data_IF_535485301185
#
_entry.id   IF_535485301185
#
_cell.length_a   1.000
_cell.length_b   1.000
_cell.length_c   1.000
_cell.angle_alpha   90.00
_cell.angle_beta   90.00
_cell.angle_gamma   90.00
#
_symmetry.space_group_name_H-M   'P 1'
#
loop_
_entity.id
_entity.type
_entity.pdbx_description
1 polymer ?
#
# COMPACT_ATOMS: atom_id res chain seq x y z
N UNK A 1 5.54 22.32 34.26
CA UNK A 1 4.30 21.50 34.10
C UNK A 1 4.40 21.45 32.72
N UNK A 2 4.18 20.40 32.40
CA UNK A 2 4.23 20.46 30.98
C UNK A 2 3.28 20.01 30.36
N UNK A 3 3.55 20.49 29.40
CA UNK A 3 2.35 21.12 28.41
C UNK A 3 2.18 20.12 27.51
N UNK A 4 1.81 19.01 27.38
CA UNK A 4 1.69 18.18 26.03
C UNK A 4 0.79 18.85 25.40
N UNK A 5 1.14 19.93 24.23
CA UNK A 5 0.52 20.46 23.72
C UNK A 5 0.10 19.19 22.94
N UNK A 6 -0.71 18.68 22.45
CA UNK A 6 -1.37 17.37 21.65
C UNK A 6 -0.75 17.93 19.97
N UNK A 7 -0.60 19.01 19.85
CA UNK A 7 -0.35 19.51 18.07
C UNK A 7 0.83 19.47 18.00
N UNK A 8 1.70 19.38 19.23
CA UNK A 8 3.43 19.57 18.96
C UNK A 8 3.40 17.24 18.91
N UNK A 9 2.85 17.14 19.70
CA UNK A 9 2.93 15.92 19.54
C UNK A 9 2.18 15.37 18.11
N UNK A 10 1.03 15.75 17.48
CA UNK A 10 0.80 15.29 16.54
C UNK A 10 1.64 15.96 15.28
N UNK A 11 2.74 16.63 15.52
CA UNK A 11 3.59 16.97 14.43
C UNK A 11 4.67 16.37 14.43
N UNK A 12 4.83 15.65 15.62
CA UNK A 12 5.78 14.87 15.59
C UNK A 12 5.91 13.28 15.14
N UNK A 13 4.74 13.02 15.52
CA UNK A 13 4.17 11.67 14.88
C UNK A 13 4.04 11.89 13.14
N UNK A 14 3.59 12.79 12.88
CA UNK A 14 3.61 13.25 11.47
C UNK A 14 4.31 13.31 10.38
N UNK A 15 6.22 13.82 11.38
CA UNK A 15 7.16 13.77 11.08
C UNK A 15 7.93 12.54 11.15
N UNK A 16 7.12 11.84 11.77
CA UNK A 16 7.83 10.12 11.79
C UNK A 16 7.27 9.78 10.41
N UNK A 17 6.10 9.82 10.41
CA UNK A 17 5.27 9.02 9.94
C UNK A 17 6.14 9.28 8.14
N UNK A 18 6.36 10.83 7.67
CA UNK A 18 6.94 11.21 6.56
C UNK A 18 8.19 10.80 6.28
N UNK A 19 9.43 10.60 7.06
CA UNK A 19 10.29 10.00 7.63
C UNK A 19 10.30 8.59 7.24
N UNK A 20 9.48 8.03 7.11
CA UNK A 20 9.42 6.29 6.87
C UNK A 20 8.70 6.09 5.78
N UNK A 21 8.12 7.30 5.46
CA UNK A 21 7.34 7.30 3.83
C UNK A 21 8.85 7.42 2.99
N UNK A 22 9.22 8.41 2.74
CA UNK A 22 10.75 8.67 2.06
C UNK A 22 11.19 7.70 2.21
N UNK A 23 11.71 7.00 3.51
CA UNK A 23 12.59 5.78 3.01
C UNK A 23 11.87 4.16 2.62
N UNK A 24 10.61 4.39 2.76
CA UNK A 24 9.86 3.48 1.59
C UNK A 24 10.12 3.54 0.36
N UNK A 25 9.42 4.89 -0.29
CA UNK A 25 9.47 5.28 -1.19
C UNK A 25 10.75 5.44 -2.01
N UNK A 26 11.95 5.71 -1.12
CA UNK A 26 12.86 5.58 -1.65
C UNK A 26 13.67 4.07 -2.27
N UNK A 27 13.29 2.65 -1.47
CA UNK A 27 13.22 1.70 -1.74
C UNK A 27 12.35 1.14 -2.90
N UNK A 28 11.24 2.09 -2.86
CA UNK A 28 10.46 1.20 -3.89
C UNK A 28 10.59 1.78 -5.39
N UNK A 29 11.23 2.78 -5.15
CA UNK A 29 11.73 3.40 -6.28
C UNK A 29 12.66 3.08 -7.00
N UNK A 30 13.90 2.18 -6.49
CA UNK A 30 14.94 2.04 -6.68
C UNK A 30 15.71 0.79 -7.22
N UNK A 31 15.96 0.65 -8.63
CA UNK A 31 16.02 -0.21 -9.45
C UNK A 31 16.13 -1.59 -8.51
N UNK A 32 15.42 -2.53 -8.62
CA UNK A 32 15.78 -3.93 -8.13
C UNK A 32 17.23 -4.06 -8.19
N UNK A 33 18.19 -5.11 -7.40
CA UNK A 33 18.95 -5.41 -7.40
C UNK A 33 18.45 -7.06 -8.40
N UNK A 34 19.57 -7.46 -9.28
CA UNK A 34 19.36 -8.49 -10.12
C UNK A 34 18.43 -9.43 -9.77
N UNK A 35 17.52 -9.70 -10.51
CA UNK A 35 15.98 -11.02 -9.63
C UNK A 35 17.37 -12.22 -9.31
N UNK A 36 16.64 -12.46 -8.00
CA UNK A 36 17.53 -13.93 -7.65
C UNK A 36 16.74 -15.27 -8.76
N UNK A 37 17.12 -16.13 -8.93
CA UNK A 37 16.59 -16.96 -10.03
C UNK A 37 15.11 -17.85 -8.99
N UNK A 38 14.08 -17.69 -10.07
CA UNK A 38 12.52 -18.27 -9.35
C UNK A 38 12.44 -17.30 -8.89
N UNK A 39 11.98 -15.83 -8.46
CA UNK A 39 11.91 -14.65 -8.03
C UNK A 39 11.24 -13.73 -9.04
N UNK A 40 9.87 -13.84 -9.33
CA UNK A 40 8.99 -12.15 -9.89
C UNK A 40 9.80 -11.49 -8.82
N UNK A 41 10.55 -10.21 -9.88
CA UNK A 41 10.41 -8.53 -9.41
C UNK A 41 9.16 -8.12 -9.30
N UNK A 42 9.30 -7.52 -8.05
CA UNK A 42 7.80 -6.92 -8.14
C UNK A 42 7.86 -5.75 -7.01
N UNK A 43 6.81 -4.37 -6.94
CA UNK A 43 6.85 -3.54 -6.21
C UNK A 43 6.15 -3.55 -5.10
N UNK A 44 6.44 -3.10 -3.63
CA UNK A 44 5.36 -3.12 -2.73
C UNK A 44 4.73 -1.94 -2.11
N UNK A 45 3.63 -1.31 -2.58
CA UNK A 45 2.71 -0.37 -2.33
C UNK A 45 3.05 -0.16 -1.44
N UNK A 46 3.32 1.20 -0.55
CA UNK A 46 2.81 2.01 0.49
C UNK A 46 1.52 1.63 1.09
N UNK A 47 1.21 1.08 2.31
CA UNK A 47 -0.28 0.61 2.93
C UNK A 47 -0.02 1.57 4.50
N UNK A 48 -0.90 2.39 4.80
CA UNK A 48 -1.79 2.46 6.16
C UNK A 48 -2.69 1.48 6.59
N UNK A 49 -2.23 0.94 7.80
CA UNK A 49 -3.21 0.34 8.92
C UNK A 49 -3.64 0.91 9.93
N UNK A 50 -5.20 1.35 9.89
CA UNK A 50 -5.74 1.55 11.08
C UNK A 50 -6.84 0.79 11.61
N UNK A 51 -7.14 1.08 12.90
CA UNK A 51 -7.82 0.29 14.20
C UNK A 51 -8.93 0.95 14.24
N UNK A 52 -10.16 1.10 13.86
CA UNK A 52 -11.32 1.52 15.08
C UNK A 52 -11.81 0.02 15.87
N UNK A 53 -12.79 0.95 16.53
CA UNK A 53 -14.07 -0.31 16.73
C UNK A 53 -14.26 -1.93 16.53
N UNK A 54 -14.62 -1.24 15.64
CA UNK A 54 -15.27 -2.04 14.60
C UNK A 54 -14.89 -2.69 13.60
N UNK A 55 -13.45 -2.48 13.09
CA UNK A 55 -13.14 -2.75 12.07
C UNK A 55 -11.41 -2.62 11.70
N UNK A 56 -11.08 -3.08 10.92
CA UNK A 56 -9.28 -2.62 10.10
C UNK A 56 -9.19 -1.74 8.98
N UNK A 57 -8.83 -0.67 8.93
CA UNK A 57 -9.16 0.07 7.69
C UNK A 57 -7.44 0.17 7.01
N UNK A 58 -7.18 -0.63 6.45
CA UNK A 58 -6.36 -0.91 5.01
C UNK A 58 -6.12 0.35 3.83
N UNK A 59 -5.14 1.35 3.54
CA UNK A 59 -5.26 2.00 2.77
C UNK A 59 -3.63 1.66 1.84
N UNK A 60 -3.99 1.22 0.60
CA UNK A 60 -3.01 1.46 -0.09
C UNK A 60 -2.68 2.07 -1.47
N UNK A 61 -1.17 2.96 -1.62
CA UNK A 61 -1.34 3.75 -2.41
C UNK A 61 -1.12 2.69 -3.66
N UNK A 62 -2.11 3.16 -4.85
CA UNK A 62 -1.95 2.44 -6.13
C UNK A 62 -2.74 3.09 -7.06
N UNK A 63 -1.70 4.38 -7.24
CA UNK A 63 -2.50 5.43 -8.46
C UNK A 63 -2.18 4.59 -9.74
N UNK A 64 -3.34 4.88 -10.94
CA UNK A 64 -3.51 4.00 -11.85
C UNK A 64 -3.86 2.47 -12.21
N UNK A 65 -4.05 1.96 -10.80
CA UNK A 65 -4.19 0.30 -11.27
C UNK A 65 -5.80 0.58 -11.16
N UNK A 66 -6.06 -0.53 -11.88
CA UNK A 66 -7.36 -1.11 -11.82
C UNK A 66 -7.94 -1.61 -10.91
N UNK A 67 -8.99 -1.19 -10.17
CA UNK A 67 -9.14 -2.02 -8.60
C UNK A 67 -9.76 -3.12 -9.55
N UNK A 68 -10.31 -3.93 -10.57
CA UNK A 68 -10.78 -5.04 -10.92
C UNK A 68 -9.60 -6.08 -11.16
N UNK A 69 -8.47 -4.91 -11.25
CA UNK A 69 -6.76 -6.02 -11.15
C UNK A 69 -6.09 -6.14 -9.82
N UNK A 70 -7.11 -5.99 -8.77
CA UNK A 70 -6.58 -5.78 -7.89
C UNK A 70 -7.14 -7.30 -6.81
N UNK A 71 -6.10 -8.35 -6.52
CA UNK A 71 -6.43 -9.33 -5.56
C UNK A 71 -5.99 -9.10 -3.99
N UNK A 72 -7.35 -9.10 -3.26
CA UNK A 72 -7.23 -8.97 -1.93
C UNK A 72 -7.43 -10.48 -0.57
N UNK A 73 -6.69 -11.36 -0.61
CA UNK A 73 -7.27 -12.29 0.18
C UNK A 73 -6.33 -12.48 1.31
N UNK A 74 -6.79 -13.23 3.03
CA UNK A 74 -6.04 -13.45 4.00
C UNK A 74 -5.44 -14.76 3.97
N UNK A 75 -4.43 -15.02 4.57
CA UNK A 75 -4.27 -16.03 4.78
C UNK A 75 -2.80 -16.18 6.16
N UNK A 76 -3.60 -16.72 6.89
CA UNK A 76 -2.81 -16.89 8.28
C UNK A 76 -2.81 -16.00 8.93
N UNK A 77 -3.53 -14.95 8.99
CA UNK A 77 -3.21 -13.90 9.53
C UNK A 77 -2.75 -12.47 9.40
N UNK A 78 -2.43 -13.08 7.48
CA UNK A 78 -1.81 -12.34 6.82
C UNK A 78 -2.57 -11.85 5.49
N UNK A 79 -3.14 -10.43 5.47
CA UNK A 79 -3.63 -10.03 4.43
C UNK A 79 -2.96 -9.48 3.16
N UNK A 80 -3.06 -9.91 2.25
CA UNK A 80 -2.21 -9.76 0.50
C UNK A 80 -2.75 -9.65 -0.37
N UNK A 81 -2.05 -8.31 -0.55
CA UNK A 81 -2.57 -7.25 -1.75
C UNK A 81 -1.57 -7.65 -3.16
N UNK A 82 -1.83 -8.06 -4.20
CA UNK A 82 -1.46 -8.25 -5.33
C UNK A 82 -2.16 -7.78 -6.93
N UNK A 83 -1.99 -7.74 -7.95
CA UNK A 83 -1.86 -7.35 -8.91
C UNK A 83 -0.84 -6.89 -10.11
N UNK A 84 -1.54 -5.48 -10.92
CA UNK A 84 -0.47 -5.34 -12.08
C UNK A 84 -0.64 -3.92 -11.93
N UNK A 85 -0.11 -3.10 -11.98
CA UNK A 85 0.00 -1.56 -12.98
C UNK A 85 0.15 -1.55 -14.19
N UNK A 86 -0.80 -1.43 -14.92
CA UNK A 86 -0.49 -1.46 -16.83
C UNK A 86 -0.46 -0.29 -17.15
N UNK A 87 0.91 -0.27 -18.18
CA UNK A 87 0.51 1.44 -18.34
C UNK A 87 -0.22 2.11 -19.40
N UNK A 88 -0.62 2.80 -19.39
CA UNK A 88 -1.47 3.81 -20.78
C UNK A 88 -0.93 3.46 -21.96
N UNK A 89 -1.93 2.67 -22.92
CA UNK A 89 -1.58 2.58 -24.10
C UNK A 89 -0.67 3.97 -25.13
N UNK A 90 -0.88 4.77 -24.64
CA UNK A 90 0.14 6.34 -24.85
C UNK A 90 1.15 5.67 -24.99
N UNK A 91 1.72 5.23 -24.32
CA UNK A 91 3.01 4.99 -24.04
C UNK A 91 3.72 4.05 -24.91
N UNK A 92 2.70 3.37 -26.10
CA UNK A 92 3.71 2.53 -27.07
C UNK A 92 3.84 3.61 -28.17
N UNK A 93 3.85 4.69 -28.28
CA UNK A 93 3.93 5.78 -29.58
C UNK A 93 4.59 7.00 -28.67
N UNK A 94 4.33 7.11 -27.68
CA UNK A 94 4.94 8.15 -26.80
C UNK A 94 6.72 8.44 -26.64
N UNK A 95 7.00 9.34 -26.46
CA UNK A 95 8.47 9.53 -26.33
C UNK A 95 8.79 9.74 -24.73
N UNK A 96 9.36 8.83 -24.08
CA UNK A 96 9.26 9.01 -22.67
C UNK A 96 10.37 10.03 -22.19
N UNK A 97 10.02 11.12 -21.26
CA UNK A 97 11.22 11.69 -20.85
C UNK A 97 11.36 11.41 -19.14
N UNK A 98 10.11 10.84 -18.93
CA UNK A 98 10.82 10.51 -17.25
C UNK A 98 9.47 9.40 -16.97
N UNK A 99 9.08 8.40 -16.28
CA UNK A 99 8.89 7.06 -15.74
C UNK A 99 8.98 7.03 -14.70
N UNK A 100 8.76 7.60 -13.57
CA UNK A 100 9.41 7.58 -11.95
C UNK A 100 7.93 6.37 -11.29
N UNK A 101 6.61 6.37 -12.03
CA UNK A 101 5.94 6.01 -10.99
C UNK A 101 5.83 4.30 -11.17
N UNK A 102 5.96 3.74 -10.30
CA UNK A 102 5.97 2.02 -10.41
C UNK A 102 5.02 1.65 -11.52
N UNK A 103 6.11 -0.15 -12.18
CA UNK A 103 4.84 -0.13 -13.02
C UNK A 103 5.13 -1.73 -12.54
N UNK A 104 4.14 -2.72 -13.28
CA UNK A 104 4.16 -3.88 -13.44
C UNK A 104 3.78 -4.42 -12.41
N UNK A 105 3.85 -5.50 -11.91
CA UNK A 105 3.89 -6.44 -10.84
C UNK A 105 3.91 -6.10 -9.57
N UNK A 106 3.06 -6.10 -8.64
CA UNK A 106 3.03 -5.43 -7.50
C UNK A 106 2.63 -7.01 -6.11
N UNK A 107 3.27 -6.25 -4.86
CA UNK A 107 2.48 -7.48 -3.98
C UNK A 107 2.31 -7.00 -3.01
N UNK A 108 2.32 -7.01 -1.69
CA UNK A 108 2.58 -6.24 -0.07
C UNK A 108 1.35 -7.64 0.51
N UNK A 109 2.46 -8.08 1.18
CA UNK A 109 1.64 -8.35 2.65
C UNK A 109 1.65 -7.48 4.14
N UNK A 110 0.73 -7.54 4.73
CA UNK A 110 0.66 -6.84 5.75
C UNK A 110 -0.19 -7.92 6.94
N UNK A 111 0.65 -7.99 8.03
CA UNK A 111 0.48 -8.49 9.18
C UNK A 111 -0.98 -7.85 10.03
N UNK A 112 -2.00 -8.91 10.18
CA UNK A 112 -3.13 -8.10 10.73
C UNK A 112 -2.93 -8.53 12.10
N UNK A 113 -3.55 -7.96 13.30
CA UNK A 113 -3.49 -8.27 14.54
C UNK A 113 -4.48 -9.43 14.83
N UNK A 114 -4.25 -10.01 16.03
CA UNK A 114 -4.91 -11.71 16.02
C UNK A 114 -6.65 -10.97 16.30
N UNK A 115 -7.39 -12.04 15.60
CA UNK A 115 -8.79 -11.82 15.17
C UNK A 115 -9.28 -12.72 13.71
N UNK A 116 -10.55 -12.27 14.38
CA UNK A 116 -10.99 -12.99 12.95
C UNK A 116 -11.88 -11.46 11.93
N UNK A 117 -11.54 -11.60 10.40
CA UNK A 117 -12.31 -10.64 9.76
C UNK A 117 -12.80 -11.33 8.87
N UNK A 118 -13.68 -10.29 8.46
CA UNK A 118 -14.72 -10.33 6.97
C UNK A 118 -14.38 -9.13 6.37
N UNK A 119 -13.98 -9.47 4.88
CA UNK A 119 -13.47 -8.45 4.05
C UNK A 119 -14.74 -7.69 3.39
N UNK A 120 -14.69 -6.91 3.38
CA UNK A 120 -15.48 -5.95 2.44
C UNK A 120 -14.75 -6.20 0.97
N UNK A 121 -15.74 -5.46 0.31
CA UNK A 121 -15.41 -5.44 -1.21
C UNK A 121 -14.55 -4.32 -1.31
N UNK A 122 -13.16 -4.12 -1.59
CA UNK A 122 -12.15 -2.94 -1.81
C UNK A 122 -13.03 -2.10 -2.98
N UNK A 123 -12.34 -1.28 -2.66
CA UNK A 123 -12.55 0.18 -3.38
C UNK A 123 -11.24 1.31 -3.49
N UNK A 124 -11.53 2.19 -4.50
CA UNK A 124 -10.56 3.00 -4.92
C UNK A 124 -10.81 4.20 -4.87
N UNK A 125 -10.27 5.08 -3.73
CA UNK A 125 -10.53 6.50 -3.57
C UNK A 125 -9.39 7.11 -3.30
N UNK A 126 -9.54 8.19 -4.31
CA UNK A 126 -8.39 9.22 -4.50
C UNK A 126 -6.95 8.35 -4.90
N UNK A 127 -6.96 7.35 -5.56
CA UNK A 127 -5.77 6.55 -5.46
C UNK A 127 -5.35 5.89 -4.97
N UNK A 128 -6.13 5.66 -3.52
CA UNK A 128 -5.50 4.23 -2.65
C UNK A 128 -6.78 3.16 -2.83
N UNK A 129 -6.28 2.06 -2.60
CA UNK A 129 -7.29 0.97 -2.36
C UNK A 129 -7.77 0.97 -0.81
N UNK A 130 -9.08 0.97 -0.10
CA UNK A 130 -9.33 1.29 0.50
C UNK A 130 -10.23 -0.31 0.97
N UNK A 131 -9.41 -1.22 1.70
CA UNK A 131 -9.86 -2.34 2.36
C UNK A 131 -10.43 -2.43 3.67
N UNK A 132 -12.01 -2.47 3.92
CA UNK A 132 -12.65 -2.86 5.16
C UNK A 132 -12.59 -4.23 5.73
N UNK A 133 -12.01 -4.30 6.79
CA UNK A 133 -11.81 -5.79 7.21
C UNK A 133 -12.87 -5.50 8.67
N UNK A 134 -13.80 -6.03 8.67
CA UNK A 134 -14.46 -5.77 9.86
C UNK A 134 -14.44 -7.27 10.21
N UNK A 135 -14.28 -6.42 12.17
CA UNK A 135 -14.27 -7.53 13.13
C UNK A 135 -15.18 -8.18 13.34
N UNK A 136 -14.84 -9.84 13.55
CA UNK A 136 -16.16 -10.85 13.55
C UNK A 136 -15.68 -11.19 15.06
N UNK A 137 -17.12 -11.34 15.83
CA UNK A 137 -17.03 -11.66 17.09
C UNK A 137 -16.56 -12.92 17.41
#
# INVERSE_FOLDING_TARGET
MRNSDPRLWMWSEALAMVSRAERLRGQMFQPAPAPQRGRAVHWEPPVDLIETEHELLVFAALPGVDPDRIQVTITAGTLVLSGDRVLPPELRTATIHRLELPQGRFERQISLPPGRYEVARPRMVNGCLVVALRKLA
#
